data_IF_857375651028
#
_entry.id   IF_857375651028
#
_cell.length_a   1.000
_cell.length_b   1.000
_cell.length_c   1.000
_cell.angle_alpha   90.00
_cell.angle_beta   90.00
_cell.angle_gamma   90.00
#
_symmetry.space_group_name_H-M   'P 1'
#
loop_
_entity.id
_entity.type
_entity.pdbx_description
1 polymer ?
#
# COMPACT_ATOMS: atom_id res chain seq x y z
N UNK A 1 12.48 20.38 -14.46
CA UNK A 1 12.47 19.11 -13.93
C UNK A 1 11.25 18.89 -15.17
N UNK A 2 11.45 17.48 -15.12
CA UNK A 2 11.05 16.87 -16.10
C UNK A 2 9.80 16.26 -15.38
N UNK A 3 8.37 16.03 -16.26
CA UNK A 3 7.34 15.42 -15.66
C UNK A 3 7.57 13.40 -15.58
N UNK A 4 7.26 13.50 -13.93
CA UNK A 4 6.84 12.09 -14.18
C UNK A 4 5.30 11.77 -13.55
N UNK A 5 5.39 10.32 -13.57
CA UNK A 5 4.06 10.01 -13.29
C UNK A 5 4.21 8.40 -12.44
N UNK A 6 3.68 8.14 -11.63
CA UNK A 6 3.60 7.04 -10.95
C UNK A 6 2.34 6.19 -10.50
N UNK A 7 1.85 5.06 -11.20
CA UNK A 7 0.33 4.51 -10.95
C UNK A 7 -0.10 4.52 -9.51
N UNK A 8 0.74 4.43 -8.50
CA UNK A 8 0.46 4.47 -7.11
C UNK A 8 -0.74 5.75 -6.98
N UNK A 9 -0.31 6.86 -7.38
CA UNK A 9 -1.25 8.26 -7.46
C UNK A 9 -2.42 8.09 -7.99
N UNK A 10 -2.81 6.52 -8.77
CA UNK A 10 -4.18 6.62 -8.80
C UNK A 10 -4.87 5.48 -7.71
N UNK A 11 -4.25 5.25 -6.75
CA UNK A 11 -4.91 4.59 -5.66
C UNK A 11 -5.67 5.01 -4.76
N UNK A 12 -7.13 4.97 -4.52
CA UNK A 12 -7.89 5.83 -4.13
C UNK A 12 -7.74 5.32 -2.82
N UNK A 13 -6.75 5.42 -1.52
CA UNK A 13 -6.64 5.58 -0.58
C UNK A 13 -7.61 5.79 0.32
N UNK A 14 -8.32 7.16 -0.13
CA UNK A 14 -9.27 8.22 1.02
C UNK A 14 -8.23 8.75 1.70
N UNK A 15 -9.01 9.37 2.88
CA UNK A 15 -8.35 10.10 3.88
C UNK A 15 -8.19 9.30 5.12
N UNK A 16 -7.02 9.39 5.64
CA UNK A 16 -6.53 8.82 7.03
C UNK A 16 -7.64 8.86 8.41
N UNK A 17 -8.10 7.61 8.93
CA UNK A 17 -8.75 7.86 9.52
C UNK A 17 -8.58 7.81 10.88
N UNK A 18 -7.41 7.61 11.47
CA UNK A 18 -6.82 7.57 12.84
C UNK A 18 -6.60 8.79 13.08
N UNK A 19 -6.71 9.13 14.44
CA UNK A 19 -5.67 10.22 15.16
C UNK A 19 -4.53 10.66 15.25
N UNK A 20 -4.13 11.61 15.26
CA UNK A 20 -2.42 11.82 14.81
C UNK A 20 -1.85 10.93 15.97
N UNK A 21 -0.98 10.17 15.36
CA UNK A 21 -0.12 9.63 16.22
C UNK A 21 0.73 10.42 16.95
N UNK A 22 0.97 9.84 18.61
CA UNK A 22 2.23 10.96 19.32
C UNK A 22 3.53 10.22 18.90
N UNK A 23 3.24 9.22 17.92
CA UNK A 23 4.88 8.85 17.72
C UNK A 23 4.57 7.67 16.71
N UNK A 24 5.30 7.10 15.93
CA UNK A 24 5.05 6.10 14.85
C UNK A 24 4.95 4.55 15.81
N UNK A 25 5.20 4.51 17.19
CA UNK A 25 5.06 3.58 17.89
C UNK A 25 3.60 3.20 18.50
N UNK A 26 2.61 4.04 18.09
CA UNK A 26 1.18 3.96 18.00
C UNK A 26 0.38 3.67 17.25
N UNK A 27 1.33 3.40 16.24
CA UNK A 27 0.73 2.48 15.05
C UNK A 27 1.15 1.18 14.83
N UNK A 28 2.03 0.50 15.92
CA UNK A 28 2.43 -0.73 15.81
C UNK A 28 0.79 -1.61 16.07
N UNK A 29 0.71 -2.39 15.09
CA UNK A 29 -0.32 -3.79 15.36
C UNK A 29 0.55 -4.78 16.25
N UNK A 30 0.66 -4.89 16.96
CA UNK A 30 1.35 -5.70 17.99
C UNK A 30 1.00 -7.52 17.97
N UNK A 31 -0.36 -7.78 17.48
CA UNK A 31 -0.72 -9.37 16.89
C UNK A 31 -0.23 -9.43 15.60
N UNK A 32 -0.01 -8.40 14.81
CA UNK A 32 0.84 -8.54 13.37
C UNK A 32 1.99 -8.54 13.20
N UNK A 33 2.87 -7.70 14.15
CA UNK A 33 4.46 -7.25 13.97
C UNK A 33 4.40 -6.01 13.16
N UNK A 34 3.59 -5.34 12.58
CA UNK A 34 3.76 -4.30 11.75
C UNK A 34 3.51 -3.00 11.92
N UNK A 35 3.51 -2.23 11.49
CA UNK A 35 3.04 -0.37 11.73
C UNK A 35 1.59 -0.83 10.53
N UNK A 36 0.41 -0.28 11.05
CA UNK A 36 -0.30 -0.01 10.86
C UNK A 36 -1.36 1.09 10.14
N UNK A 37 -1.79 1.67 8.96
CA UNK A 37 -2.54 2.93 9.08
C UNK A 37 -3.65 2.42 8.65
N UNK A 38 -5.03 3.28 9.42
CA UNK A 38 -6.07 3.00 8.63
C UNK A 38 -6.38 4.09 7.19
N UNK A 39 -7.60 3.77 6.36
CA UNK A 39 -7.98 5.04 5.75
C UNK A 39 -9.29 4.86 5.34
N UNK A 40 -10.18 5.67 4.45
CA UNK A 40 -11.14 5.31 4.57
C UNK A 40 -11.61 4.01 3.59
N UNK A 41 -11.21 4.12 2.34
CA UNK A 41 -11.25 3.26 1.45
C UNK A 41 -10.26 1.80 1.27
N UNK A 42 -8.97 1.24 2.77
CA UNK A 42 -8.32 0.68 3.07
C UNK A 42 -7.18 0.20 4.01
N UNK A 43 -6.25 -0.34 4.30
CA UNK A 43 -5.34 -0.32 5.06
C UNK A 43 -3.39 -0.24 4.43
N UNK A 44 -2.96 0.02 5.33
CA UNK A 44 -1.36 0.00 4.83
C UNK A 44 -0.47 -0.26 5.94
N UNK A 45 -0.09 -1.12 5.51
CA UNK A 45 0.56 -2.14 6.25
C UNK A 45 2.19 -2.28 6.08
N UNK A 46 3.00 -1.46 7.05
CA UNK A 46 4.32 -1.59 6.92
C UNK A 46 5.36 -2.71 7.67
N UNK A 47 6.25 -3.81 6.97
CA UNK A 47 7.15 -4.05 8.22
C UNK A 47 8.29 -3.52 7.91
N UNK A 48 8.92 -3.21 8.89
CA UNK A 48 10.32 -2.37 9.18
C UNK A 48 11.34 -3.28 9.51
N UNK A 49 10.89 -4.75 9.75
CA UNK A 49 11.75 -5.74 10.51
C UNK A 49 12.81 -6.35 9.46
N UNK A 50 13.35 -7.23 9.74
CA UNK A 50 14.46 -8.29 9.16
C UNK A 50 14.06 -9.29 8.32
N UNK A 51 12.78 -9.36 9.17
CA UNK A 51 12.28 -11.28 8.73
C UNK A 51 10.76 -10.91 8.34
N UNK A 52 9.89 -11.71 7.64
CA UNK A 52 8.94 -11.86 6.86
C UNK A 52 7.67 -12.14 8.19
N UNK A 53 7.04 -11.43 7.75
CA UNK A 53 4.72 -11.48 8.64
C UNK A 53 4.55 -11.88 7.20
N UNK A 54 4.05 -13.01 8.04
CA UNK A 54 2.56 -13.65 7.53
C UNK A 54 0.91 -13.10 8.44
N UNK A 55 0.28 -12.92 7.82
CA UNK A 55 -0.34 -11.98 8.48
C UNK A 55 -1.97 -12.36 8.08
N UNK A 56 -2.73 -12.69 8.87
CA UNK A 56 -4.10 -13.40 8.48
C UNK A 56 -4.93 -11.94 8.64
N UNK A 57 -5.70 -11.48 7.73
CA UNK A 57 -6.26 -10.59 7.15
C UNK A 57 -7.61 -10.30 8.07
N UNK A 58 -8.44 -11.54 8.45
CA UNK A 58 -9.53 -11.91 8.86
C UNK A 58 -10.90 -10.91 8.27
N UNK A 59 -10.56 -10.82 6.47
CA UNK A 59 -11.51 -10.39 5.43
C UNK A 59 -10.37 -10.75 4.62
N UNK A 60 -11.54 -10.75 3.54
CA UNK A 60 -11.13 -10.41 2.20
C UNK A 60 -10.50 -8.91 2.23
N UNK A 61 -9.33 -8.32 1.35
CA UNK A 61 -8.99 -7.39 0.78
C UNK A 61 -8.27 -7.53 -0.75
N UNK A 62 -8.14 -5.96 -1.28
CA UNK A 62 -7.63 -6.17 -2.37
C UNK A 62 -5.97 -5.73 -2.94
N UNK A 63 -4.93 -6.42 -2.56
CA UNK A 63 -3.92 -5.95 -2.45
C UNK A 63 -3.44 -5.18 -4.03
N UNK A 64 -3.34 -3.86 -3.95
CA UNK A 64 -2.79 -2.89 -4.78
C UNK A 64 -1.23 -3.13 -5.36
N UNK A 65 -1.00 -3.84 -6.36
CA UNK A 65 0.56 -3.78 -6.73
C UNK A 65 0.44 -2.79 -8.13
N UNK A 66 1.01 -1.46 -7.84
CA UNK A 66 1.47 -0.60 -9.02
C UNK A 66 2.78 -1.53 -9.61
N UNK A 67 2.38 -1.39 -11.36
CA UNK A 67 3.35 -1.46 -11.96
C UNK A 67 3.59 -0.93 -13.35
N UNK A 68 5.03 -0.10 -13.59
CA UNK A 68 5.38 0.67 -14.57
C UNK A 68 5.73 2.68 -13.61
N UNK A 69 5.50 3.40 -14.40
CA UNK A 69 5.76 4.54 -14.03
C UNK A 69 7.08 5.24 -14.06
N UNK A 70 7.19 6.72 -14.05
CA UNK A 70 8.58 7.47 -14.15
C UNK A 70 8.34 8.45 -15.19
N UNK A 71 9.34 8.57 -16.15
CA UNK A 71 8.97 10.36 -16.75
C UNK A 71 8.09 9.86 -17.53
N UNK A 72 7.10 11.01 -18.05
CA UNK A 72 5.87 10.64 -19.16
C UNK A 72 6.87 10.89 -19.85
N UNK A 73 6.45 9.81 -21.28
CA UNK A 73 6.88 10.13 -22.64
C UNK A 73 6.82 11.35 -23.29
N UNK A 74 7.11 11.56 -23.89
CA UNK A 74 7.68 13.13 -24.89
C UNK A 74 6.17 13.24 -25.74
N UNK A 75 5.03 12.53 -25.93
CA UNK A 75 4.15 11.93 -26.70
C UNK A 75 2.69 12.79 -25.08
N UNK A 76 3.13 12.88 -23.89
CA UNK A 76 2.10 13.07 -22.98
C UNK A 76 1.56 11.72 -22.65
N UNK A 77 1.69 10.95 -23.62
CA UNK A 77 1.07 9.82 -23.04
C UNK A 77 1.29 8.87 -21.89
N UNK A 78 0.39 8.50 -20.62
CA UNK A 78 0.79 7.75 -19.94
C UNK A 78 0.93 6.15 -20.75
N UNK A 79 1.88 5.18 -20.55
CA UNK A 79 1.48 3.93 -21.55
C UNK A 79 0.90 3.01 -20.26
N UNK A 80 0.31 2.18 -21.00
CA UNK A 80 -0.96 1.61 -20.73
C UNK A 80 -0.89 -0.10 -19.57
N UNK A 81 0.21 0.03 -19.62
CA UNK A 81 1.43 -1.10 -18.90
C UNK A 81 1.52 -0.60 -17.86
N UNK A 82 1.38 0.91 -17.36
CA UNK A 82 1.45 1.51 -15.91
C UNK A 82 0.15 1.88 -15.21
N UNK A 83 0.09 0.46 -14.59
CA UNK A 83 -1.17 0.23 -13.92
C UNK A 83 -1.08 -0.02 -12.38
N UNK A 84 -2.27 -0.23 -11.95
CA UNK A 84 -2.79 -0.77 -10.38
C UNK A 84 -3.27 -1.91 -10.87
N UNK A 85 -2.31 -3.13 -10.10
CA UNK A 85 -3.50 -4.23 -10.09
C UNK A 85 -4.36 -4.56 -9.04
N UNK A 86 -4.98 -5.19 -8.87
CA UNK A 86 -5.86 -5.82 -7.35
C UNK A 86 -6.19 -7.32 -7.69
N UNK A 87 -5.60 -7.65 -6.48
CA UNK A 87 -5.74 -9.40 -6.19
C UNK A 87 -6.63 -9.55 -5.13
N UNK A 88 -7.82 -9.84 -5.13
CA UNK A 88 -7.99 -10.40 -3.40
C UNK A 88 -7.21 -11.21 -2.90
N UNK A 89 -7.24 -11.07 -1.23
CA UNK A 89 -6.59 -11.47 -0.76
C UNK A 89 -7.03 -11.94 0.63
N UNK A 90 -7.37 -12.63 1.62
CA UNK A 90 -7.53 -13.31 3.23
C UNK A 90 -5.74 -13.23 3.64
N UNK A 91 -4.94 -13.22 3.07
CA UNK A 91 -3.96 -13.17 3.85
C UNK A 91 -2.76 -12.29 3.26
N UNK A 92 -1.15 -12.02 3.63
CA UNK A 92 -0.27 -11.60 3.44
C UNK A 92 0.40 -11.44 3.85
N UNK A 93 2.06 -12.23 2.54
CA UNK A 93 3.53 -12.53 3.22
C UNK A 93 3.75 -10.86 3.08
N UNK A 94 4.52 -10.40 4.03
CA UNK A 94 5.56 -8.99 3.60
C UNK A 94 6.76 -9.83 4.72
N UNK A 95 7.87 -9.07 3.10
CA UNK A 95 8.97 -9.76 3.47
C UNK A 95 9.99 -8.68 4.13
N UNK A 96 11.06 -8.89 4.40
CA UNK A 96 11.48 -7.61 5.06
C UNK A 96 11.51 -6.27 4.43
N UNK A 97 11.82 -5.50 5.69
CA UNK A 97 11.55 -4.04 4.87
C UNK A 97 10.62 -3.80 3.70
N UNK A 98 9.41 -3.78 3.95
CA UNK A 98 8.36 -4.21 2.61
C UNK A 98 7.13 -3.28 3.40
N UNK A 99 6.17 -2.94 2.53
CA UNK A 99 4.84 -2.90 2.77
C UNK A 99 4.00 -2.86 1.54
N UNK A 100 2.41 -3.33 2.11
CA UNK A 100 1.55 -3.97 1.49
C UNK A 100 0.24 -2.10 1.26
N UNK A 101 -0.48 -2.10 0.55
CA UNK A 101 -1.72 -1.48 0.53
C UNK A 101 -2.68 -2.33 0.09
N UNK A 102 -4.05 -2.43 0.99
CA UNK A 102 -4.84 -3.39 1.17
C UNK A 102 -6.43 -2.70 1.29
N UNK A 103 -7.10 -2.75 -0.04
CA UNK A 103 -8.14 -1.62 -0.54
C UNK A 103 -9.62 -2.25 0.05
N UNK A 104 -10.60 -2.13 0.82
CA UNK A 104 -11.72 -2.56 1.12
C UNK A 104 -12.38 -2.97 0.02
N UNK A 105 -12.82 -2.41 -0.67
CA UNK A 105 -13.48 -3.01 -2.22
C UNK A 105 -13.41 -2.03 -3.53
#
# INVERSE_FOLDING_TARGET
MEPEWFPEYSIDLGSYTGSIPANTNALYHASWQVYRRNYENGIVLVNPSSSTRNINLGATYYRAVPQGGGYIPSDGQIPPAWVVTYTAVTSVSLPPISAAILMNQ
#
